data_IF_821652410039
#
_entry.id   IF_821652410039
#
_cell.length_a   1.000
_cell.length_b   1.000
_cell.length_c   1.000
_cell.angle_alpha   90.00
_cell.angle_beta   90.00
_cell.angle_gamma   90.00
#
_symmetry.space_group_name_H-M   'P 1'
#
loop_
_entity.id
_entity.type
_entity.pdbx_description
1 polymer ?
#
# COMPACT_ATOMS: atom_id res chain seq x y z
N UNK A 1 -18.51 -9.44 25.76
CA UNK A 1 -17.83 -8.46 26.68
C UNK A 1 -18.04 -6.99 26.54
N UNK A 2 -18.04 -6.51 27.37
CA UNK A 2 -18.22 -4.75 27.58
C UNK A 2 -16.97 -4.65 27.71
N UNK A 3 -16.42 -3.07 26.99
CA UNK A 3 -15.57 -2.83 27.27
C UNK A 3 -14.96 -1.65 28.10
N UNK A 4 -14.14 -1.82 29.32
CA UNK A 4 -14.12 -0.89 30.33
C UNK A 4 -14.06 0.42 29.66
N UNK A 5 -13.75 1.19 30.73
CA UNK A 5 -14.07 2.50 30.09
C UNK A 5 -12.36 3.25 30.47
N UNK A 6 -11.47 2.31 31.13
CA UNK A 6 -10.08 2.55 30.96
C UNK A 6 -9.63 1.67 29.92
N UNK A 7 -10.58 0.89 29.19
CA UNK A 7 -9.48 0.43 27.78
C UNK A 7 -10.05 2.06 26.61
N UNK A 8 -11.44 2.09 26.94
CA UNK A 8 -11.58 3.35 25.77
C UNK A 8 -10.67 4.04 25.63
N UNK A 9 -10.59 4.86 26.73
CA UNK A 9 -9.71 6.05 27.30
C UNK A 9 -7.94 5.96 26.77
N UNK A 10 -7.24 5.02 27.09
CA UNK A 10 -6.51 3.87 26.39
C UNK A 10 -6.02 3.86 25.17
N UNK A 11 -6.96 3.97 24.48
CA UNK A 11 -6.92 3.50 22.93
C UNK A 11 -7.01 4.80 22.51
N UNK A 12 -8.09 5.86 23.19
CA UNK A 12 -7.88 7.05 22.37
C UNK A 12 -6.45 7.94 23.16
N UNK A 13 -5.89 7.88 23.83
CA UNK A 13 -3.98 8.34 24.12
C UNK A 13 -3.38 7.44 23.58
N UNK A 14 -3.25 6.26 23.39
CA UNK A 14 -2.75 5.74 22.21
C UNK A 14 -3.07 6.10 20.58
N UNK A 15 -4.07 6.65 20.19
CA UNK A 15 -4.39 6.97 18.70
C UNK A 15 -3.37 8.29 18.60
N UNK A 16 -3.68 9.00 20.18
CA UNK A 16 -3.17 10.42 19.93
C UNK A 16 -1.45 10.66 19.13
N UNK A 17 -0.97 9.52 20.69
CA UNK A 17 0.68 9.55 20.46
C UNK A 17 1.19 8.89 18.81
N UNK A 18 0.46 8.09 18.51
CA UNK A 18 0.76 7.31 17.10
C UNK A 18 0.43 8.38 16.35
N UNK A 19 -0.68 9.34 16.70
CA UNK A 19 -1.05 10.37 15.30
C UNK A 19 0.30 11.35 15.08
N UNK A 20 0.54 11.77 16.72
CA UNK A 20 1.44 12.62 16.60
C UNK A 20 3.11 12.14 16.17
N UNK A 21 3.35 11.19 16.74
CA UNK A 21 4.48 10.70 16.16
C UNK A 21 4.55 10.32 14.87
N UNK A 22 3.90 9.66 14.08
CA UNK A 22 4.05 9.56 13.08
C UNK A 22 3.47 10.98 11.49
N UNK A 23 2.58 11.61 12.90
CA UNK A 23 2.68 12.91 12.29
C UNK A 23 3.81 13.76 11.82
N UNK A 24 4.56 13.70 13.17
CA UNK A 24 6.26 14.62 13.24
C UNK A 24 7.10 14.10 12.08
N UNK A 25 7.23 12.54 12.12
CA UNK A 25 8.09 11.53 11.26
C UNK A 25 7.78 12.05 9.81
N UNK A 26 6.68 12.03 9.42
CA UNK A 26 5.85 12.14 7.93
C UNK A 26 6.20 13.40 7.84
N UNK A 27 6.15 14.72 9.00
CA UNK A 27 6.02 15.82 8.56
C UNK A 27 7.52 16.44 8.02
N UNK A 28 8.51 15.90 9.17
CA UNK A 28 9.55 15.99 9.14
C UNK A 28 10.69 15.42 7.56
N UNK A 29 10.20 14.42 7.42
CA UNK A 29 10.87 13.77 6.50
C UNK A 29 10.26 14.54 5.06
N UNK A 30 8.72 14.45 5.24
CA UNK A 30 8.18 15.06 3.47
C UNK A 30 8.94 16.41 3.64
N UNK A 31 9.28 17.58 4.81
CA UNK A 31 9.28 19.12 4.35
C UNK A 31 11.22 19.18 4.66
N UNK A 32 11.01 18.60 5.63
CA UNK A 32 13.00 18.95 6.12
C UNK A 32 13.97 18.22 5.75
N UNK A 33 13.35 16.64 5.48
CA UNK A 33 15.03 15.94 4.67
C UNK A 33 14.33 16.09 3.17
N UNK A 34 13.71 16.12 2.80
CA UNK A 34 13.60 16.11 1.22
C UNK A 34 12.56 17.71 0.74
N UNK A 35 13.41 18.59 1.28
CA UNK A 35 12.95 20.04 1.07
C UNK A 35 12.55 20.32 -0.56
N UNK A 36 13.58 20.21 -1.90
CA UNK A 36 13.44 20.18 -2.78
C UNK A 36 12.34 20.03 -3.73
N UNK A 37 11.47 19.26 -3.31
CA UNK A 37 10.62 19.60 -4.09
C UNK A 37 9.58 20.90 -3.98
N UNK A 38 10.02 21.58 -2.98
CA UNK A 38 9.33 23.04 -2.79
C UNK A 38 10.21 24.33 -3.89
N UNK A 39 11.54 23.53 -4.08
CA UNK A 39 12.87 25.01 -4.41
C UNK A 39 12.44 24.67 -6.52
N UNK A 40 12.09 25.84 -6.64
CA UNK A 40 11.58 25.95 -8.24
C UNK A 40 12.92 26.39 -8.90
N UNK A 41 13.84 26.51 -8.55
CA UNK A 41 15.69 26.63 -8.74
C UNK A 41 16.05 25.60 -10.02
N UNK A 42 15.64 24.47 -9.07
CA UNK A 42 16.69 22.93 -8.91
C UNK A 42 16.71 22.26 -11.00
N UNK A 43 16.95 22.32 -11.64
CA UNK A 43 17.50 21.41 -12.66
C UNK A 43 18.50 20.29 -12.75
N UNK A 44 19.07 20.87 -11.89
CA UNK A 44 20.43 19.71 -11.51
C UNK A 44 20.24 19.31 -10.29
N UNK A 45 19.40 19.75 -9.51
CA UNK A 45 19.10 19.04 -8.20
C UNK A 45 18.04 17.86 -8.78
N UNK A 46 17.45 18.17 -9.43
CA UNK A 46 16.22 16.88 -9.83
C UNK A 46 16.64 15.40 -11.07
N UNK A 47 17.96 16.01 -11.38
CA UNK A 47 19.02 15.27 -11.77
C UNK A 47 19.50 14.15 -10.91
N UNK A 48 20.15 14.65 -9.70
CA UNK A 48 20.71 14.12 -8.29
C UNK A 48 19.73 13.34 -7.54
N UNK A 49 18.33 14.12 -7.62
CA UNK A 49 16.90 13.67 -6.57
C UNK A 49 16.85 11.85 -7.71
N UNK A 50 17.09 11.54 -8.90
CA UNK A 50 15.99 10.96 -9.74
C UNK A 50 17.57 9.24 -9.41
N UNK A 51 18.67 9.85 -8.94
CA UNK A 51 19.36 8.95 -8.74
C UNK A 51 19.76 8.39 -7.42
N UNK A 52 19.63 9.01 -6.35
CA UNK A 52 19.61 9.16 -4.94
C UNK A 52 18.53 8.12 -3.91
N UNK A 53 19.30 7.34 -4.16
CA UNK A 53 18.03 6.11 -3.11
C UNK A 53 18.40 6.62 -2.10
N UNK A 54 18.99 7.31 -1.47
CA UNK A 54 18.89 7.62 0.18
C UNK A 54 17.67 8.49 0.02
N UNK A 55 17.39 9.72 -0.80
CA UNK A 55 16.03 10.96 -0.75
C UNK A 55 14.99 10.09 -0.91
N UNK A 56 14.99 8.91 -2.35
CA UNK A 56 13.51 8.32 -2.30
C UNK A 56 13.23 7.46 -1.13
N UNK A 57 14.07 7.25 0.19
CA UNK A 57 13.73 6.73 1.43
C UNK A 57 13.30 7.64 2.04
N UNK A 58 14.21 8.61 1.96
CA UNK A 58 13.27 9.58 2.71
C UNK A 58 12.03 10.36 2.42
N UNK A 59 11.61 10.33 1.29
CA UNK A 59 10.32 10.42 0.63
C UNK A 59 9.30 9.46 1.09
N UNK A 60 9.53 8.42 0.78
CA UNK A 60 8.65 7.03 1.37
C UNK A 60 8.64 6.96 2.88
N UNK A 61 9.44 7.49 3.82
CA UNK A 61 9.37 7.65 5.29
C UNK A 61 7.95 8.85 5.48
N UNK A 62 8.46 9.63 4.86
CA UNK A 62 7.29 10.87 4.69
C UNK A 62 5.90 10.46 4.46
N UNK A 63 5.79 10.31 3.27
CA UNK A 63 4.36 9.53 3.06
C UNK A 63 4.30 8.53 3.73
N UNK A 64 5.00 7.67 4.69
CA UNK A 64 4.28 6.60 5.27
C UNK A 64 4.01 7.40 6.75
N UNK A 65 4.65 8.22 7.51
CA UNK A 65 4.42 8.72 8.32
C UNK A 65 3.09 9.51 8.49
N UNK A 66 2.68 10.17 7.18
CA UNK A 66 1.06 10.93 6.82
C UNK A 66 -0.01 9.98 6.43
N UNK A 67 0.73 8.41 6.15
CA UNK A 67 -0.91 6.98 5.96
C UNK A 67 -1.05 6.66 7.35
N UNK A 68 0.06 6.63 8.15
CA UNK A 68 -0.44 6.15 9.69
C UNK A 68 -0.67 7.17 10.18
N UNK A 69 -0.38 8.43 10.32
CA UNK A 69 -1.35 9.53 10.58
C UNK A 69 -2.61 9.65 10.04
N UNK A 70 -3.08 9.49 8.80
CA UNK A 70 -4.26 9.64 9.00
C UNK A 70 -5.22 8.41 9.20
N UNK A 71 -4.66 7.34 9.41
CA UNK A 71 -5.60 6.34 9.98
C UNK A 71 -5.32 6.40 11.45
N UNK A 72 -4.72 6.97 12.14
CA UNK A 72 -4.27 7.12 13.79
C UNK A 72 -5.48 8.57 13.93
N UNK A 73 -5.85 9.49 12.88
CA UNK A 73 -6.50 10.47 13.47
C UNK A 73 -8.38 9.46 13.19
N UNK A 74 -8.19 8.63 12.07
CA UNK A 74 -9.57 8.18 12.46
C UNK A 74 -9.75 7.16 13.79
N UNK A 75 -8.66 6.45 13.95
CA UNK A 75 -8.51 5.35 15.45
C UNK A 75 -8.70 6.46 16.59
N UNK A 76 -8.52 7.83 16.77
CA UNK A 76 -8.20 9.03 17.37
C UNK A 76 -9.91 8.90 17.81
N UNK A 77 -10.51 9.51 16.41
CA UNK A 77 -12.00 10.18 16.44
C UNK A 77 -12.94 8.96 17.12
N UNK A 78 -12.80 7.71 16.67
CA UNK A 78 -13.61 6.76 16.59
C UNK A 78 -13.13 6.46 18.38
N UNK A 79 -11.95 6.49 18.74
CA UNK A 79 -12.35 6.38 20.56
C UNK A 79 -12.92 7.13 21.66
N UNK A 80 -12.54 8.81 20.83
CA UNK A 80 -13.58 9.60 21.72
C UNK A 80 -14.65 9.67 21.15
N UNK A 81 -15.24 8.72 19.88
CA UNK A 81 -16.47 8.50 19.82
C UNK A 81 -17.01 7.56 21.29
N UNK A 82 -16.33 6.44 21.15
CA UNK A 82 -16.19 5.37 22.06
C UNK A 82 -16.81 5.66 23.37
N UNK A 83 -15.84 7.08 24.02
CA UNK A 83 -15.97 7.31 25.16
C UNK A 83 -17.19 8.05 25.40
N UNK A 84 -17.68 8.87 24.08
CA UNK A 84 -19.05 9.41 24.73
C UNK A 84 -20.36 8.59 24.63
N UNK A 85 -20.40 7.65 23.88
CA UNK A 85 -21.49 6.19 23.57
C UNK A 85 -20.74 5.08 24.21
N UNK A 86 -20.85 4.74 25.69
CA UNK A 86 -20.26 3.81 26.34
C UNK A 86 -21.23 2.36 26.19
N UNK A 87 -22.23 2.37 25.39
CA UNK A 87 -23.47 1.34 25.48
C UNK A 87 -23.20 0.98 24.20
N UNK A 88 -22.16 1.10 23.41
CA UNK A 88 -21.65 0.84 21.59
C UNK A 88 -20.24 0.07 21.49
N UNK A 89 -20.05 -1.39 22.10
CA UNK A 89 -18.56 -1.96 22.07
C UNK A 89 -18.47 -1.74 20.30
N UNK A 90 -19.15 -1.49 19.88
CA UNK A 90 -18.67 -1.61 17.76
C UNK A 90 -17.87 -0.68 17.24
N UNK A 91 -17.78 0.48 18.51
CA UNK A 91 -16.89 1.77 17.98
C UNK A 91 -15.51 1.60 18.58
N UNK A 92 -15.89 0.70 19.84
CA UNK A 92 -14.55 0.20 20.46
C UNK A 92 -13.55 -0.66 19.30
N UNK A 93 -14.42 -1.90 18.88
CA UNK A 93 -13.93 -2.54 17.58
C UNK A 93 -13.57 -1.58 16.80
N UNK A 94 -14.40 -0.91 16.11
CA UNK A 94 -13.71 -0.21 14.97
C UNK A 94 -12.62 0.71 14.78
N UNK A 95 -12.14 1.10 16.71
CA UNK A 95 -11.23 1.97 16.54
C UNK A 95 -9.88 0.37 16.42
N UNK A 96 -10.29 -0.91 17.33
CA UNK A 96 -9.01 -1.26 17.29
C UNK A 96 -8.38 -1.86 15.31
N UNK A 97 -9.91 -1.86 15.04
CA UNK A 97 -9.64 -2.35 13.33
C UNK A 97 -8.41 -0.92 13.16
N UNK A 98 -8.13 0.06 13.16
CA UNK A 98 -7.54 0.81 12.98
C UNK A 98 -6.06 0.46 13.25
N UNK A 99 -5.63 -0.41 14.19
CA UNK A 99 -4.30 -0.56 14.74
C UNK A 99 -4.34 -1.57 13.60
N UNK A 100 -4.97 -2.74 13.12
CA UNK A 100 -4.67 -3.61 12.10
C UNK A 100 -4.48 -2.90 10.46
N UNK A 101 -5.08 -1.83 10.64
CA UNK A 101 -4.71 -0.84 9.42
C UNK A 101 -3.54 -0.78 9.50
N UNK A 102 -3.39 0.05 10.36
CA UNK A 102 -1.48 0.71 10.34
C UNK A 102 -0.63 -0.81 10.30
N UNK A 103 -0.74 -1.73 10.73
CA UNK A 103 -0.12 -2.98 10.69
C UNK A 103 0.59 -3.43 9.44
N UNK A 104 -1.01 -2.98 8.61
CA UNK A 104 -0.83 -3.37 7.27
C UNK A 104 -0.41 -2.23 6.16
N UNK A 105 -0.22 -1.35 6.43
CA UNK A 105 0.47 0.11 6.00
C UNK A 105 1.98 -0.52 6.01
N UNK A 106 2.49 -0.74 7.39
CA UNK A 106 4.16 -1.46 7.78
C UNK A 106 4.28 -2.14 6.44
N UNK A 107 3.54 -3.29 6.57
CA UNK A 107 3.54 -4.56 6.19
C UNK A 107 3.93 -4.03 4.30
N UNK A 108 3.35 -3.20 4.13
CA UNK A 108 3.28 -2.92 2.42
C UNK A 108 4.60 -2.24 2.38
N UNK A 109 5.14 -1.31 3.39
CA UNK A 109 6.17 -0.18 3.52
C UNK A 109 7.84 -1.23 3.11
N UNK A 110 7.29 -2.37 4.47
CA UNK A 110 8.54 -2.76 4.25
C UNK A 110 8.65 -3.86 3.29
N UNK A 111 7.84 -4.59 2.68
CA UNK A 111 7.31 -5.12 1.30
C UNK A 111 8.06 -4.44 -0.01
N UNK A 112 7.61 -3.06 -0.17
CA UNK A 112 7.96 -1.93 -0.94
C UNK A 112 9.36 -2.04 -0.61
N UNK A 113 10.11 -2.01 0.46
CA UNK A 113 11.40 -1.51 0.81
C UNK A 113 12.58 -2.73 0.70
N UNK A 114 11.78 -4.32 0.56
CA UNK A 114 12.75 -5.56 0.13
C UNK A 114 12.77 -5.32 -1.59
N UNK A 115 11.62 -5.26 -1.80
CA UNK A 115 11.85 -5.19 -3.73
C UNK A 115 12.44 -4.28 -3.93
N UNK A 116 12.82 -3.15 -3.26
CA UNK A 116 13.31 -2.18 -3.96
C UNK A 116 15.60 -1.98 -3.28
N UNK A 117 15.27 -2.70 -2.30
CA UNK A 117 16.73 -3.51 -1.66
C UNK A 117 16.98 -4.15 -3.00
N UNK A 118 16.26 -5.12 -3.03
CA UNK A 118 16.51 -6.75 -3.70
C UNK A 118 17.05 -5.75 -5.68
N UNK A 119 16.00 -4.61 -5.94
CA UNK A 119 16.85 -3.86 -7.06
C UNK A 119 18.44 -3.63 -6.77
N UNK A 120 18.79 -3.52 -5.68
CA UNK A 120 20.31 -2.80 -5.47
C UNK A 120 21.41 -4.02 -5.16
N UNK A 121 20.75 -5.23 -5.38
CA UNK A 121 21.79 -6.03 -5.06
C UNK A 121 23.39 -6.02 -5.94
N UNK A 122 24.55 -6.14 -5.37
CA UNK A 122 25.64 -5.53 -5.80
C UNK A 122 27.24 -4.69 -4.92
N UNK A 123 25.86 -4.04 -3.37
CA UNK A 123 26.78 -4.03 -2.80
C UNK A 123 26.78 -5.10 -1.44
N UNK A 124 27.86 -4.82 -0.79
CA UNK A 124 27.80 -5.74 0.71
C UNK A 124 27.08 -6.19 1.53
N UNK A 125 26.33 -4.89 1.68
CA UNK A 125 25.29 -4.81 2.70
C UNK A 125 24.00 -5.02 2.27
N UNK A 126 23.39 -4.69 1.16
CA UNK A 126 21.85 -4.50 1.14
C UNK A 126 21.36 -6.15 1.21
N UNK A 127 21.81 -7.05 1.30
CA UNK A 127 21.28 -8.47 1.60
C UNK A 127 20.66 -8.28 3.22
N UNK A 128 21.08 -8.19 4.01
CA UNK A 128 20.59 -7.78 5.57
C UNK A 128 20.10 -6.79 5.22
N UNK A 129 19.78 -5.74 4.98
CA UNK A 129 18.61 -4.96 4.95
C UNK A 129 17.81 -5.24 4.37
N UNK A 130 17.00 -6.59 3.15
CA UNK A 130 16.42 -7.12 2.69
C UNK A 130 15.57 -8.31 3.70
N UNK A 131 16.84 -9.04 4.44
CA UNK A 131 16.88 -10.03 5.78
C UNK A 131 15.35 -9.23 6.70
N UNK A 132 16.32 -8.19 7.45
CA UNK A 132 15.57 -7.04 7.86
C UNK A 132 13.91 -6.58 7.83
N UNK A 133 14.24 -6.25 6.60
CA UNK A 133 13.14 -6.10 5.67
C UNK A 133 11.57 -6.90 6.37
N UNK A 134 11.86 -7.96 5.37
CA UNK A 134 11.40 -8.89 5.41
C UNK A 134 10.84 -9.68 6.80
N UNK A 135 11.78 -9.91 7.85
CA UNK A 135 11.14 -10.02 9.23
C UNK A 135 10.50 -9.56 9.53
N UNK A 136 10.58 -8.03 9.31
CA UNK A 136 9.50 -7.01 9.97
C UNK A 136 8.48 -7.09 9.63
N UNK A 137 8.33 -6.93 7.99
CA UNK A 137 7.05 -7.60 7.21
C UNK A 137 6.15 -8.86 7.83
N UNK A 138 6.59 -10.29 8.05
CA UNK A 138 6.73 -10.88 8.50
C UNK A 138 6.16 -11.08 10.30
N UNK A 139 6.40 -10.33 11.04
CA UNK A 139 6.13 -9.78 12.21
C UNK A 139 4.72 -8.84 11.90
N UNK A 140 4.92 -8.00 11.16
CA UNK A 140 3.70 -7.06 11.11
C UNK A 140 2.56 -7.57 10.18
N UNK A 141 2.88 -8.56 9.70
CA UNK A 141 1.32 -9.48 9.01
C UNK A 141 1.06 -10.60 10.06
N UNK A 142 1.90 -11.16 11.19
CA UNK A 142 1.47 -11.82 12.34
C UNK A 142 0.98 -10.99 13.31
N UNK A 143 1.35 -9.81 13.68
CA UNK A 143 0.67 -8.63 14.17
C UNK A 143 -0.50 -7.82 13.97
N UNK A 144 -0.85 -8.03 12.94
CA UNK A 144 -1.93 -7.28 12.45
C UNK A 144 -3.51 -8.39 11.93
N UNK A 145 -2.47 -9.98 11.51
CA UNK A 145 -3.96 -10.80 11.28
C UNK A 145 -4.09 -11.53 12.41
N UNK A 146 -3.62 -11.52 13.52
CA UNK A 146 -4.10 -12.37 14.68
C UNK A 146 -4.78 -11.54 15.44
N UNK A 147 -4.66 -10.39 15.32
CA UNK A 147 -5.84 -9.41 16.27
C UNK A 147 -7.43 -9.29 15.84
N UNK A 148 -6.82 -9.54 13.77
CA UNK A 148 -8.23 -9.53 13.14
C UNK A 148 -9.03 -10.82 13.15
N UNK A 149 -8.29 -12.15 13.22
CA UNK A 149 -8.76 -12.90 13.53
C UNK A 149 -9.79 -13.10 14.15
N UNK A 150 -8.89 -12.55 15.70
CA UNK A 150 -9.68 -12.96 17.38
C UNK A 150 -11.10 -11.88 17.58
N UNK A 151 -10.71 -10.53 16.89
CA UNK A 151 -11.49 -9.56 17.10
C UNK A 151 -12.83 -9.30 15.59
N UNK A 152 -12.97 -10.59 15.17
CA UNK A 152 -13.76 -10.36 13.79
C UNK A 152 -14.42 -11.96 13.87
N UNK A 153 -14.04 -12.81 14.77
CA UNK A 153 -15.04 -14.12 14.83
C UNK A 153 -16.30 -14.42 14.85
N UNK A 154 -17.10 -12.74 15.35
CA UNK A 154 -18.45 -12.33 15.62
C UNK A 154 -18.96 -11.19 14.50
N UNK A 155 -17.74 -10.78 13.83
CA UNK A 155 -18.23 -9.59 12.89
C UNK A 155 -18.75 -9.67 11.61
N UNK A 156 -19.30 -8.45 11.31
CA UNK A 156 -19.67 -8.45 9.99
C UNK A 156 -18.89 -8.47 8.61
N UNK A 157 -18.40 -9.46 7.91
CA UNK A 157 -17.82 -9.60 6.66
C UNK A 157 -17.70 -7.97 5.98
N UNK A 158 -18.63 -7.31 5.85
CA UNK A 158 -18.71 -6.23 5.56
C UNK A 158 -17.98 -5.37 5.98
N UNK A 159 -18.03 -5.13 7.15
CA UNK A 159 -16.83 -4.00 8.34
C UNK A 159 -15.49 -4.50 7.64
N UNK A 160 -15.35 -5.89 7.80
CA UNK A 160 -13.91 -6.21 7.80
C UNK A 160 -13.20 -5.86 6.62
N UNK A 161 -13.95 -5.98 5.39
CA UNK A 161 -13.82 -5.60 4.23
C UNK A 161 -13.63 -4.32 3.66
N UNK A 162 -14.77 -3.07 4.78
CA UNK A 162 -14.24 -1.98 4.61
C UNK A 162 -13.26 -1.88 5.32
N UNK A 163 -12.67 -1.91 6.43
CA UNK A 163 -11.40 -1.49 7.08
C UNK A 163 -9.62 -1.88 5.67
N UNK A 164 -10.27 -3.19 5.30
CA UNK A 164 -9.22 -3.78 4.87
C UNK A 164 -9.25 -3.28 3.34
N UNK A 165 -9.80 -2.32 2.26
CA UNK A 165 -9.84 -1.70 1.19
C UNK A 165 -9.67 -0.49 1.50
N UNK A 166 -10.53 -0.11 2.89
CA UNK A 166 -9.81 1.51 2.82
C UNK A 166 -8.15 1.55 3.43
N UNK A 167 -7.74 0.62 3.91
CA UNK A 167 -6.27 0.44 4.42
C UNK A 167 -5.70 0.43 2.89
N UNK A 168 -5.91 -0.37 2.06
CA UNK A 168 -5.62 -0.81 0.87
C UNK A 168 -5.62 0.63 0.31
N UNK A 169 -6.41 0.94 -0.19
CA UNK A 169 -6.83 2.45 -0.60
C UNK A 169 -5.87 3.67 -0.04
N UNK A 170 -5.72 3.82 1.08
CA UNK A 170 -4.70 4.72 1.93
C UNK A 170 -3.42 4.48 1.40
N UNK A 171 -2.90 2.97 1.35
CA UNK A 171 -1.81 3.12 0.77
C UNK A 171 -1.30 3.34 -0.79
N UNK A 172 -2.35 2.71 -1.39
CA UNK A 172 -2.50 3.15 -2.75
C UNK A 172 -2.16 4.57 -3.06
N UNK A 173 -2.86 5.70 -2.08
CA UNK A 173 -2.98 7.03 -2.37
C UNK A 173 -1.44 7.55 -1.65
N UNK A 174 -1.14 7.41 -1.05
CA UNK A 174 0.68 7.46 -0.38
C UNK A 174 1.17 7.12 -1.54
N UNK A 175 1.37 5.64 -2.16
CA UNK A 175 2.31 5.48 -3.93
C UNK A 175 2.23 6.32 -4.81
N UNK A 176 0.57 6.98 -4.99
CA UNK A 176 0.13 7.97 -5.86
C UNK A 176 1.28 9.49 -5.36
N UNK A 177 1.42 9.34 -4.69
CA UNK A 177 1.69 10.92 -3.98
C UNK A 177 3.22 10.41 -4.19
N UNK A 178 3.43 9.73 -3.84
CA UNK A 178 5.03 9.11 -4.00
C UNK A 178 5.53 9.23 -5.22
N UNK A 179 4.95 8.46 -6.30
CA UNK A 179 5.49 8.52 -7.82
C UNK A 179 4.66 9.86 -8.58
N UNK A 180 4.01 10.69 -8.05
CA UNK A 180 3.19 11.78 -8.64
C UNK A 180 4.32 12.58 -8.50
N UNK A 181 4.55 12.99 -6.86
CA UNK A 181 5.89 14.05 -6.52
C UNK A 181 7.50 13.96 -7.53
N UNK A 182 7.56 12.54 -7.28
CA UNK A 182 8.72 12.35 -8.56
C UNK A 182 8.58 12.23 -9.37
N UNK A 183 6.87 12.04 -9.78
CA UNK A 183 6.92 12.41 -11.58
C UNK A 183 6.84 13.94 -12.25
N UNK A 184 6.52 14.63 -11.33
CA UNK A 184 6.60 16.44 -11.32
C UNK A 184 8.07 16.89 -11.35
N UNK A 185 9.10 16.01 -10.17
CA UNK A 185 10.55 16.79 -10.39
C UNK A 185 10.69 16.16 -11.71
N UNK A 186 10.28 14.88 -12.32
CA UNK A 186 11.39 14.85 -13.78
C UNK A 186 10.98 15.49 -14.72
N UNK A 187 9.95 16.44 -14.72
CA UNK A 187 9.48 17.39 -15.74
C UNK A 187 10.11 18.31 -15.90
N UNK A 188 10.67 18.69 -14.76
CA UNK A 188 12.16 20.00 -14.50
C UNK A 188 13.53 19.28 -15.04
N UNK A 189 13.49 18.04 -14.62
CA UNK A 189 14.91 17.56 -14.68
C UNK A 189 15.28 17.62 -16.42
N UNK A 190 16.51 17.44 -16.74
CA UNK A 190 16.99 17.96 -18.27
C UNK A 190 17.73 16.55 -18.49
N UNK A 191 17.68 16.52 -19.27
CA UNK A 191 18.54 15.15 -20.53
C UNK A 191 17.63 13.83 -20.81
N UNK A 192 17.22 12.62 -21.30
CA UNK A 192 17.01 11.34 -21.88
C UNK A 192 16.04 11.11 -20.84
N UNK A 193 15.45 11.90 -20.05
CA UNK A 193 13.95 11.21 -18.63
C UNK A 193 12.64 10.62 -19.78
N UNK A 194 12.32 10.74 -20.63
CA UNK A 194 11.00 10.75 -21.27
C UNK A 194 10.48 9.48 -21.00
N UNK A 195 11.49 8.13 -20.76
CA UNK A 195 11.69 6.48 -20.78
C UNK A 195 10.94 7.14 -19.22
N UNK A 196 11.72 7.63 -18.76
CA UNK A 196 11.60 7.16 -16.89
C UNK A 196 9.72 8.22 -16.66
N UNK A 197 10.01 9.70 -17.31
CA UNK A 197 8.57 10.03 -16.61
C UNK A 197 7.37 8.91 -17.49
N UNK A 198 7.49 8.45 -18.43
CA UNK A 198 6.32 7.37 -19.24
C UNK A 198 6.19 6.75 -18.27
N UNK A 199 7.46 5.84 -17.44
CA UNK A 199 7.11 4.83 -16.25
C UNK A 199 6.15 5.53 -14.97
N UNK A 200 6.98 6.48 -14.30
CA UNK A 200 6.27 7.32 -13.30
C UNK A 200 4.90 7.30 -13.73
N UNK A 201 4.65 8.01 -14.48
CA UNK A 201 2.94 8.58 -15.00
C UNK A 201 2.10 7.23 -15.26
N UNK A 202 2.94 6.11 -15.92
CA UNK A 202 2.20 4.66 -15.85
C UNK A 202 1.55 4.16 -14.42
N UNK A 203 2.81 4.48 -13.53
CA UNK A 203 2.81 4.14 -11.89
C UNK A 203 1.69 4.96 -11.31
N UNK A 204 1.24 5.91 -11.86
CA UNK A 204 0.96 7.03 -11.14
C UNK A 204 -0.79 6.87 -11.59
N UNK A 205 -1.27 6.56 -12.72
CA UNK A 205 -2.42 6.26 -13.45
C UNK A 205 -2.67 5.15 -13.04
N UNK A 206 -2.35 4.10 -12.95
CA UNK A 206 -2.57 2.98 -12.54
C UNK A 206 -2.92 2.69 -11.33
N UNK A 207 -2.18 3.12 -10.25
CA UNK A 207 -2.15 3.29 -8.78
C UNK A 207 -3.23 4.17 -8.27
N UNK A 208 -3.82 5.39 -8.98
CA UNK A 208 -4.33 6.08 -8.68
C UNK A 208 -5.86 5.45 -9.26
N UNK A 209 -5.94 5.01 -10.72
CA UNK A 209 -7.10 4.19 -10.82
C UNK A 209 -7.66 3.17 -9.81
N UNK A 210 -6.98 2.30 -9.38
CA UNK A 210 -7.09 1.22 -8.30
C UNK A 210 -7.15 2.40 -7.09
N UNK A 211 -6.37 2.88 -6.34
CA UNK A 211 -6.86 3.92 -5.20
C UNK A 211 -8.51 4.15 -4.92
N UNK A 212 -9.22 4.87 -6.57
CA UNK A 212 -10.11 5.15 -6.73
C UNK A 212 -11.21 4.13 -6.68
N UNK A 213 -11.15 2.88 -7.05
CA UNK A 213 -11.74 1.72 -7.25
C UNK A 213 -11.94 1.07 -5.55
N UNK A 214 -10.80 1.27 -4.94
CA UNK A 214 -10.33 0.17 -3.45
C UNK A 214 -11.47 1.85 -2.77
N UNK A 215 -11.26 2.66 -2.71
CA UNK A 215 -12.31 3.84 -1.66
C UNK A 215 -13.28 3.49 -1.84
N UNK A 216 -13.96 3.51 -3.58
CA UNK A 216 -15.20 3.14 -4.03
C UNK A 216 -15.54 2.03 -3.23
N UNK A 217 -14.95 1.27 -3.18
CA UNK A 217 -15.69 -0.33 -2.76
C UNK A 217 -15.35 0.01 -0.78
N UNK A 218 -14.37 0.81 -0.14
CA UNK A 218 -14.96 0.71 0.74
C UNK A 218 -16.15 1.37 1.04
N UNK A 219 -16.65 2.93 0.57
CA UNK A 219 -17.50 3.30 0.98
C UNK A 219 -18.77 2.60 0.68
N UNK A 220 -18.86 1.84 -0.17
CA UNK A 220 -20.16 0.56 -0.98
C UNK A 220 -20.15 -0.59 0.48
N UNK A 221 -18.95 -1.07 0.97
CA UNK A 221 -18.80 -2.02 1.77
C UNK A 221 -19.93 -1.35 2.91
N UNK A 222 -19.07 0.17 3.46
CA UNK A 222 -19.43 0.64 4.79
C UNK A 222 -21.16 0.80 4.92
N UNK A 223 -21.58 1.40 3.63
CA UNK A 223 -22.79 1.92 3.15
C UNK A 223 -23.76 0.49 3.43
N UNK A 224 -22.88 -0.89 2.80
CA UNK A 224 -24.22 -2.24 2.89
C UNK A 224 -24.07 -2.60 4.01
N UNK A 225 -23.19 -2.38 4.93
CA UNK A 225 -23.28 -2.94 6.71
C UNK A 225 -24.13 -1.76 7.66
N UNK A 226 -24.29 -0.62 6.45
CA UNK A 226 -25.77 0.37 7.50
C UNK A 226 -26.94 -0.16 7.19
N UNK A 227 -26.81 -0.63 6.13
CA UNK A 227 -28.54 -1.16 5.74
C UNK A 227 -28.29 -1.99 5.83
N UNK A 228 -27.36 -3.03 6.32
CA UNK A 228 -27.72 -4.28 6.17
C UNK A 228 -27.90 -5.74 4.78
N UNK A 229 -27.15 -4.53 3.65
CA UNK A 229 -27.96 -5.20 2.05
C UNK A 229 -25.97 -5.94 1.86
N UNK A 230 -26.59 -7.06 1.25
CA UNK A 230 -25.05 -7.77 0.87
C UNK A 230 -25.39 -6.87 -1.03
N UNK A 231 -24.40 -6.64 -1.49
CA UNK A 231 -24.43 -6.32 -2.93
C UNK A 231 -22.91 -6.40 -3.08
N UNK A 232 -23.26 -7.56 -4.61
CA UNK A 232 -21.53 -7.88 -5.44
C UNK A 232 -20.51 -6.34 -5.89
N UNK A 233 -21.47 -5.30 -5.58
CA UNK A 233 -20.80 -4.05 -6.25
C UNK A 233 -19.51 -3.84 -5.63
N UNK A 234 -19.25 -3.78 -4.71
CA UNK A 234 -18.33 -3.43 -3.54
C UNK A 234 -17.11 -4.19 -4.09
N UNK A 235 -17.70 -6.17 -3.87
CA UNK A 235 -16.67 -7.22 -4.59
C UNK A 235 -15.71 -7.02 -5.71
N UNK A 236 -16.68 -6.53 -6.70
CA UNK A 236 -16.57 -6.12 -8.21
C UNK A 236 -15.37 -4.88 -8.06
N UNK A 237 -15.68 -4.04 -7.59
CA UNK A 237 -14.77 -2.81 -7.50
C UNK A 237 -13.53 -3.18 -6.65
N UNK A 238 -12.97 -3.94 -5.79
CA UNK A 238 -11.84 -4.56 -5.19
C UNK A 238 -11.12 -5.54 -5.89
N UNK A 239 -12.16 -6.66 -6.58
CA UNK A 239 -11.43 -6.96 -8.16
C UNK A 239 -10.40 -6.54 -8.80
N UNK A 240 -11.47 -5.55 -9.26
CA UNK A 240 -11.25 -4.90 -10.18
C UNK A 240 -9.65 -4.21 -10.22
N UNK A 241 -9.71 -3.61 -8.81
CA UNK A 241 -8.45 -3.10 -8.27
C UNK A 241 -7.85 -3.43 -8.61
N UNK A 242 -7.38 -5.01 -7.89
CA UNK A 242 -5.93 -6.35 -8.13
C UNK A 242 -6.55 -5.96 -9.31
N UNK A 243 -6.90 -6.40 -10.11
CA UNK A 243 -6.33 -6.56 -11.55
C UNK A 243 -5.52 -5.51 -12.52
N UNK A 244 -5.94 -4.14 -12.27
CA UNK A 244 -5.33 -3.10 -12.12
C UNK A 244 -3.92 -3.37 -11.54
N UNK A 245 -3.72 -3.28 -9.97
CA UNK A 245 -2.56 -3.66 -9.35
C UNK A 245 -1.41 -4.69 -10.29
N UNK A 246 -2.17 -6.02 -10.66
CA UNK A 246 -1.74 -6.83 -11.33
C UNK A 246 -0.73 -6.17 -12.89
N UNK A 247 -1.83 -5.18 -13.56
CA UNK A 247 -0.97 -4.63 -14.60
C UNK A 247 0.04 -3.63 -14.36
N UNK A 248 0.19 -2.80 -12.81
CA UNK A 248 1.41 -2.30 -12.38
C UNK A 248 2.74 -2.65 -12.57
N UNK A 249 2.26 -4.29 -12.16
CA UNK A 249 4.02 -5.16 -12.09
C UNK A 249 3.88 -5.53 -13.17
N UNK A 250 3.03 -5.54 -14.32
CA UNK A 250 3.37 -5.90 -15.75
C UNK A 250 4.04 -5.12 -16.48
N UNK A 251 3.60 -3.74 -16.24
CA UNK A 251 4.24 -2.48 -17.02
C UNK A 251 5.25 -2.11 -16.04
N UNK A 252 5.88 -1.92 -15.29
CA UNK A 252 7.07 -2.14 -14.17
C UNK A 252 7.95 -3.15 -14.86
N UNK A 253 7.36 -4.15 -15.23
CA UNK A 253 8.61 -5.71 -15.67
C UNK A 253 9.36 -5.26 -17.65
N UNK A 254 7.94 -5.00 -17.93
CA UNK A 254 7.82 -4.88 -19.26
C UNK A 254 8.80 -3.39 -19.85
N UNK A 255 8.57 -2.40 -18.74
CA UNK A 255 9.53 -1.28 -18.90
C UNK A 255 10.82 -1.22 -18.59
N UNK A 256 11.57 -2.25 -17.30
CA UNK A 256 12.68 -2.39 -17.23
C UNK A 256 13.39 -2.93 -17.98
N UNK A 257 12.41 -3.77 -18.91
CA UNK A 257 13.26 -4.99 -20.18
C UNK A 257 13.16 -4.17 -21.32
N UNK A 258 12.09 -3.36 -21.86
CA UNK A 258 12.47 -2.35 -22.77
C UNK A 258 13.70 -1.08 -22.51
N UNK A 259 13.46 -0.77 -21.74
CA UNK A 259 14.72 0.16 -21.60
C UNK A 259 16.46 -0.31 -21.34
N UNK A 260 16.23 -1.67 -20.69
CA UNK A 260 17.40 -2.44 -21.11
C UNK A 260 18.05 -2.88 -22.14
N UNK A 261 16.83 -3.43 -23.32
CA UNK A 261 17.21 -3.97 -24.45
C UNK A 261 17.58 -3.09 -25.59
N UNK A 262 16.58 -1.13 -24.77
CA UNK A 262 17.31 -0.66 -26.09
C UNK A 262 18.39 0.72 -26.05
N UNK A 263 18.33 1.00 -24.59
CA UNK A 263 19.15 1.61 -24.02
C UNK A 263 20.78 0.46 -24.02
N UNK A 264 21.65 0.78 -24.91
CA UNK A 264 22.73 -0.07 -25.37
C UNK A 264 23.76 0.31 -24.69
N UNK A 265 24.09 0.38 -23.16
CA UNK A 265 24.70 0.47 -22.63
C UNK A 265 25.01 0.67 -21.08
N UNK A 266 25.32 -0.98 -20.55
CA UNK A 266 25.92 -1.40 -19.75
C UNK A 266 26.39 -2.90 -19.49
N UNK A 267 27.60 -2.94 -19.66
CA UNK A 267 28.01 -4.29 -18.90
C UNK A 267 28.28 -4.79 -17.40
N UNK A 268 27.97 -5.72 -16.45
CA UNK A 268 28.22 -6.72 -15.64
C UNK A 268 28.72 -5.98 -14.32
N UNK A 269 28.34 -6.53 -13.02
CA UNK A 269 29.04 -7.33 -12.33
C UNK A 269 27.84 -8.54 -11.53
N UNK A 270 28.51 -9.54 -11.41
CA UNK A 270 28.49 -11.11 -10.85
C UNK A 270 29.02 -11.53 -9.75
N UNK A 271 29.01 -11.67 -8.72
CA UNK A 271 29.40 -12.41 -7.65
C UNK A 271 30.06 -13.81 -8.05
N UNK A 272 30.37 -14.69 -8.87
CA UNK A 272 31.06 -15.51 -9.20
C UNK A 272 31.44 -15.23 -10.81
N UNK A 273 32.69 -15.42 -10.68
CA UNK A 273 33.30 -15.68 -11.36
C UNK A 273 33.72 -16.21 -12.89
N UNK A 274 32.46 -16.07 -13.65
CA UNK A 274 32.19 -16.58 -15.11
C UNK A 274 31.17 -15.60 -15.20
N UNK A 275 30.90 -15.25 -16.71
CA UNK A 275 30.06 -14.70 -17.34
C UNK A 275 28.89 -14.80 -17.62
N UNK A 276 27.76 -14.15 -15.91
CA UNK A 276 26.69 -14.60 -16.10
C UNK A 276 26.04 -12.97 -16.68
N UNK A 277 25.10 -13.56 -17.90
CA UNK A 277 24.11 -12.89 -18.45
C UNK A 277 22.69 -12.37 -17.84
N UNK A 278 22.64 -10.65 -17.52
CA UNK A 278 21.67 -10.35 -17.17
C UNK A 278 21.18 -9.70 -15.13
N UNK A 279 21.77 -8.85 -15.19
CA UNK A 279 21.52 -8.41 -13.66
C UNK A 279 20.48 -7.75 -13.79
N UNK A 280 19.11 -8.23 -13.73
CA UNK A 280 18.27 -7.61 -13.71
C UNK A 280 16.68 -8.07 -14.19
N UNK A 281 16.71 -8.95 -15.30
CA UNK A 281 15.99 -10.10 -15.85
C UNK A 281 15.41 -10.90 -14.42
N UNK A 282 15.60 -10.65 -13.76
CA UNK A 282 15.52 -11.33 -12.02
C UNK A 282 14.36 -10.52 -11.42
N UNK A 283 14.17 -9.17 -12.12
CA UNK A 283 13.19 -8.58 -11.10
C UNK A 283 11.94 -8.46 -12.47
N UNK A 284 12.49 -8.53 -13.75
CA UNK A 284 11.48 -8.15 -14.46
C UNK A 284 10.43 -10.00 -14.42
N UNK A 285 11.16 -11.22 -14.23
CA UNK A 285 10.65 -12.32 -14.01
C UNK A 285 9.89 -12.29 -13.17
N UNK A 286 10.29 -11.73 -11.81
CA UNK A 286 9.46 -11.51 -10.51
C UNK A 286 8.49 -11.10 -10.78
N UNK A 287 8.29 -9.32 -11.29
CA UNK A 287 7.51 -8.97 -11.33
C UNK A 287 6.06 -10.02 -12.65
N UNK A 288 6.60 -10.05 -13.67
CA UNK A 288 5.85 -11.06 -14.22
C UNK A 288 4.97 -12.65 -13.47
N UNK A 289 5.60 -12.94 -12.93
CA UNK A 289 5.40 -14.41 -11.91
C UNK A 289 4.07 -13.82 -10.92
N UNK A 290 4.91 -12.59 -10.33
CA UNK A 290 3.56 -11.45 -9.18
C UNK A 290 2.43 -11.40 -9.77
N UNK A 291 3.07 -10.28 -11.05
CA UNK A 291 1.62 -9.98 -11.94
C UNK A 291 0.62 -10.62 -12.28
N UNK A 292 1.10 -12.09 -12.82
CA UNK A 292 0.34 -13.17 -13.27
C UNK A 292 -0.55 -14.18 -12.35
N UNK A 293 -0.03 -14.38 -10.99
CA UNK A 293 -0.42 -14.90 -9.87
C UNK A 293 -1.24 -13.62 -9.83
N UNK A 294 -1.57 -12.54 -9.26
CA UNK A 294 -2.59 -11.27 -8.46
C UNK A 294 -3.67 -11.70 -10.07
N UNK A 295 -3.08 -11.62 -11.02
CA UNK A 295 -4.39 -11.17 -12.30
C UNK A 295 -5.32 -12.63 -12.68
N UNK A 296 -4.41 -13.92 -12.13
CA UNK A 296 -5.24 -15.38 -12.07
C UNK A 296 -6.08 -14.93 -11.05
N UNK A 297 -5.90 -14.50 -10.01
CA UNK A 297 -6.37 -14.29 -8.47
C UNK A 297 -7.72 -13.72 -8.45
N UNK A 298 -7.37 -12.54 -8.78
CA UNK A 298 -8.28 -11.20 -9.63
C UNK A 298 -9.13 -12.12 -10.24
N UNK A 299 -8.94 -12.49 -11.59
CA UNK A 299 -10.06 -13.27 -12.89
C UNK A 299 -11.03 -13.97 -11.88
N UNK A 300 -10.00 -15.09 -11.49
CA UNK A 300 -11.01 -16.15 -10.60
C UNK A 300 -11.95 -15.54 -9.74
N UNK A 301 -11.72 -13.98 -8.72
CA UNK A 301 -12.45 -13.64 -7.91
C UNK A 301 -13.84 -13.28 -8.85
N UNK A 302 -13.07 -12.07 -9.70
CA UNK A 302 -14.36 -11.32 -10.64
C UNK A 302 -14.98 -12.80 -11.07
N UNK A 303 -14.51 -13.85 -11.53
CA UNK A 303 -15.37 -15.16 -12.07
C UNK A 303 -16.39 -15.69 -11.43
N UNK A 304 -16.01 -15.83 -9.78
CA UNK A 304 -16.83 -16.10 -8.71
C UNK A 304 -17.65 -15.09 -8.28
N UNK A 305 -17.21 -13.90 -8.49
CA UNK A 305 -18.86 -12.94 -8.00
C UNK A 305 -19.86 -12.67 -9.06
N UNK A 306 -19.36 -12.88 -10.41
CA UNK A 306 -20.34 -12.94 -11.67
C UNK A 306 -20.93 -14.16 -11.55
N UNK A 307 -20.49 -15.22 -11.25
CA UNK A 307 -21.47 -16.38 -11.80
C UNK A 307 -21.79 -16.87 -10.66
N UNK A 308 -21.80 -16.55 -9.49
CA UNK A 308 -22.04 -17.18 -8.03
C UNK A 308 -23.61 -16.39 -7.54
N UNK A 309 -24.43 -16.90 -8.07
CA UNK A 309 -26.02 -16.93 -7.47
C UNK A 309 -26.74 -17.33 -8.51
N UNK A 310 -26.47 -18.80 -7.94
CA UNK A 310 -27.92 -20.09 -8.40
C UNK A 310 -27.47 -21.20 -7.26
N UNK A 311 -27.87 -20.62 -5.96
CA UNK A 311 -28.56 -21.54 -5.01
C UNK A 311 -30.19 -21.04 -5.07
N UNK A 312 -31.29 -22.14 -4.95
CA UNK A 312 -32.90 -21.87 -5.63
C UNK A 312 -33.39 -21.22 -4.01
N UNK A 313 -34.40 -20.48 -4.12
CA UNK A 313 -34.79 -19.58 -2.84
C UNK A 313 -35.23 -21.14 -1.84
N UNK A 314 -34.83 -20.97 -0.75
CA UNK A 314 -35.20 -22.01 -0.13
C UNK A 314 -36.81 -21.85 -0.03
N UNK A 315 -37.66 -22.74 0.35
CA UNK A 315 -39.31 -22.90 0.42
C UNK A 315 -39.21 -21.96 1.43
N UNK A 316 -40.26 -20.91 1.26
CA UNK A 316 -40.87 -20.96 2.51
C UNK A 316 -42.06 -22.10 3.53
N UNK A 317 -41.48 -22.77 4.37
CA UNK A 317 -42.40 -23.40 5.12
C UNK A 317 -43.17 -22.84 6.31
N UNK A 318 -44.42 -22.65 6.01
CA UNK A 318 -45.52 -22.17 6.75
C UNK A 318 -45.58 -22.44 8.01
#
# INVERSE_FOLDING_TARGET
MKYSSSIRMINAVVFALIFVAFGCLGCYFSFFVCPDFFDPSGSSQANNFIGNTGYNFGLQFGVLGLAVMLIAALGFVLSLKSIRQENDDKIVKASFLCYVAIGYVFCVFFFLNSVLFYRLIGKDQIAWWIVVSVILLIGSLIASNVPMMKMLEDADSNIILTVLTATFAVVLFSFVLTMGITYLVTLRAQGNVGVIRAELLTYVLIAFGTFVLSLAAAIVFFKNYKKGAQTKLPHLLADFGMLLVSGLFFGSSSYEYVYRVTSSKTYHVSLQGTDAIYAGLDYVIMGYIVGSLLAIGAVVLLISNLIGDKKPAAKKEA
#
